data_IF_866825920829
#
_entry.id   IF_866825920829
#
_cell.length_a   1.000
_cell.length_b   1.000
_cell.length_c   1.000
_cell.angle_alpha   90.00
_cell.angle_beta   90.00
_cell.angle_gamma   90.00
#
_symmetry.space_group_name_H-M   'P 1'
#
loop_
_entity.id
_entity.type
_entity.pdbx_description
1 polymer ?
#
# COMPACT_ATOMS: atom_id res chain seq x y z
N UNK A 1 48.34 16.46 -4.96
CA UNK A 1 47.74 15.79 -5.71
C UNK A 1 47.37 14.54 -5.76
N UNK A 2 47.09 13.23 -5.55
CA UNK A 2 47.25 11.86 -5.37
C UNK A 2 46.52 11.80 -6.55
N UNK A 3 47.39 11.00 -7.23
CA UNK A 3 46.47 10.53 -9.01
C UNK A 3 46.46 9.09 -9.18
N UNK A 4 45.86 8.33 -9.42
CA UNK A 4 45.95 6.90 -9.68
C UNK A 4 46.09 6.90 -11.13
N UNK A 5 47.28 6.28 -11.39
CA UNK A 5 47.93 6.08 -13.07
C UNK A 5 47.93 4.85 -12.88
N UNK A 6 47.05 4.95 -14.16
CA UNK A 6 47.00 3.56 -15.44
C UNK A 6 48.41 3.43 -16.12
N UNK A 7 48.47 2.15 -16.37
CA UNK A 7 49.92 2.44 -17.42
C UNK A 7 49.50 2.00 -18.45
N UNK A 8 48.00 2.25 -19.24
CA UNK A 8 47.84 1.80 -20.59
C UNK A 8 47.33 3.24 -21.19
N UNK A 9 47.88 4.42 -20.79
CA UNK A 9 46.84 5.49 -21.49
C UNK A 9 45.56 6.09 -20.67
N UNK A 10 45.33 7.41 -20.78
CA UNK A 10 43.67 7.84 -20.19
C UNK A 10 44.16 8.77 -19.25
N UNK A 11 43.00 9.73 -18.76
CA UNK A 11 42.78 10.77 -18.19
C UNK A 11 42.90 10.12 -16.84
N UNK A 12 43.92 10.70 -15.88
CA UNK A 12 43.84 10.21 -14.64
C UNK A 12 43.23 10.96 -13.91
N UNK A 13 42.47 9.70 -13.28
CA UNK A 13 41.80 9.85 -11.98
C UNK A 13 42.09 10.33 -10.89
N UNK A 14 41.61 11.40 -10.80
CA UNK A 14 42.13 12.03 -9.30
C UNK A 14 40.90 11.45 -7.98
N UNK A 15 41.60 11.68 -6.31
CA UNK A 15 40.89 11.28 -5.58
C UNK A 15 39.07 12.39 -5.16
N UNK A 16 39.07 12.99 -6.04
CA UNK A 16 37.98 14.16 -5.95
C UNK A 16 37.41 13.20 -7.00
N UNK A 17 37.60 12.64 -8.39
CA UNK A 17 36.69 11.93 -9.19
C UNK A 17 35.59 10.51 -8.11
N UNK A 18 36.63 10.25 -6.81
CA UNK A 18 36.10 8.99 -6.41
C UNK A 18 35.35 9.09 -5.39
N UNK A 19 35.43 10.66 -4.85
CA UNK A 19 34.22 11.36 -3.94
C UNK A 19 33.18 11.18 -4.35
N UNK A 20 33.11 11.92 -5.43
CA UNK A 20 32.12 12.55 -6.65
C UNK A 20 31.28 11.23 -6.89
N UNK A 21 32.16 9.78 -7.32
CA UNK A 21 31.50 8.67 -7.50
C UNK A 21 30.48 7.96 -6.15
N UNK A 22 31.22 8.28 -4.98
CA UNK A 22 30.27 7.54 -3.58
C UNK A 22 29.67 8.34 -3.51
N UNK A 23 29.30 9.89 -3.39
CA UNK A 23 28.28 10.59 -3.46
C UNK A 23 27.40 10.49 -4.38
N UNK A 24 27.61 10.23 -5.64
CA UNK A 24 26.59 10.03 -7.01
C UNK A 24 25.78 8.39 -6.32
N UNK A 25 26.44 7.83 -5.87
CA UNK A 25 26.04 6.53 -5.64
C UNK A 25 24.99 6.35 -4.88
N UNK A 26 25.03 7.61 -3.42
CA UNK A 26 24.36 7.57 -2.00
C UNK A 26 22.96 8.38 -2.24
N UNK A 27 23.27 9.74 -3.15
CA UNK A 27 22.57 10.57 -3.67
C UNK A 27 21.46 9.86 -4.43
N UNK A 28 21.90 8.95 -5.35
CA UNK A 28 20.80 7.85 -6.27
C UNK A 28 20.37 7.27 -5.13
N UNK A 29 20.95 6.16 -4.10
CA UNK A 29 19.98 5.49 -3.58
C UNK A 29 19.32 6.01 -2.89
N UNK A 30 19.21 7.33 -2.16
CA UNK A 30 18.45 7.90 -1.53
C UNK A 30 17.43 8.38 -2.49
N UNK A 31 17.44 8.91 -3.45
CA UNK A 31 16.51 9.44 -4.57
C UNK A 31 15.45 8.55 -4.70
N UNK A 32 16.11 6.60 -4.90
CA UNK A 32 15.23 5.57 -4.90
C UNK A 32 14.39 5.69 -3.75
N UNK A 33 14.73 5.53 -2.85
CA UNK A 33 13.91 5.23 -1.36
C UNK A 33 12.79 6.09 -1.65
N UNK A 34 13.04 7.89 -1.93
CA UNK A 34 12.34 8.23 -1.69
C UNK A 34 10.70 8.25 -2.69
N UNK A 35 11.78 7.69 -4.07
CA UNK A 35 10.17 7.33 -5.13
C UNK A 35 8.94 5.90 -4.56
N UNK A 36 9.46 5.36 -3.18
CA UNK A 36 8.64 4.87 -2.61
C UNK A 36 7.60 5.53 -1.66
N UNK A 37 7.94 7.16 -1.36
CA UNK A 37 7.39 7.81 -0.43
C UNK A 37 7.78 8.16 0.61
N UNK A 38 9.36 7.63 0.72
CA UNK A 38 9.78 7.96 2.12
C UNK A 38 10.11 9.05 2.41
N UNK A 39 9.97 10.00 3.09
CA UNK A 39 10.86 10.93 3.43
C UNK A 39 12.58 10.63 3.34
N UNK A 40 13.08 12.07 2.69
CA UNK A 40 14.29 12.03 2.50
C UNK A 40 15.21 11.37 3.61
N UNK A 41 14.77 11.14 4.97
CA UNK A 41 15.95 11.12 6.35
C UNK A 41 15.24 9.73 6.49
N UNK A 42 14.26 8.81 5.75
CA UNK A 42 13.81 7.70 6.19
C UNK A 42 14.72 6.69 6.20
N UNK A 43 14.85 6.13 7.33
CA UNK A 43 15.47 4.76 7.81
C UNK A 43 14.64 3.58 7.95
N UNK A 44 15.07 2.59 6.77
CA UNK A 44 14.77 1.29 6.99
C UNK A 44 15.18 0.30 6.84
N UNK A 45 14.31 -0.75 6.92
CA UNK A 45 14.95 -2.08 7.20
C UNK A 45 15.14 -2.57 5.88
N UNK A 46 16.05 -2.57 5.04
CA UNK A 46 15.92 -3.51 3.17
C UNK A 46 15.61 -4.90 3.52
N UNK A 47 16.17 -5.89 4.66
CA UNK A 47 16.37 -7.33 4.21
C UNK A 47 16.91 -7.61 5.58
N UNK A 48 16.51 -8.80 6.18
CA UNK A 48 17.00 -9.45 7.39
C UNK A 48 16.84 -8.19 8.52
N UNK A 49 17.54 -8.19 9.98
CA UNK A 49 17.47 -7.45 10.77
C UNK A 49 16.27 -7.83 11.87
N UNK A 50 15.59 -9.45 11.83
CA UNK A 50 14.70 -9.72 12.94
C UNK A 50 14.94 -9.66 14.04
N UNK A 51 14.13 -9.19 14.97
CA UNK A 51 14.39 -9.42 16.26
C UNK A 51 13.75 -10.13 16.95
N UNK A 52 14.62 -11.47 17.76
CA UNK A 52 14.01 -12.33 18.37
C UNK A 52 14.43 -12.20 19.92
N UNK A 53 12.88 -11.94 20.74
CA UNK A 53 13.28 -11.70 22.16
C UNK A 53 13.42 -12.76 23.28
N UNK A 54 14.49 -13.04 23.74
CA UNK A 54 14.95 -13.51 24.65
C UNK A 54 14.08 -13.60 26.31
N UNK A 55 14.54 -13.67 27.39
CA UNK A 55 14.66 -13.60 29.04
C UNK A 55 14.92 -12.37 29.15
N UNK A 56 16.57 -12.11 28.69
CA UNK A 56 17.42 -11.40 28.89
C UNK A 56 18.26 -10.82 27.84
N UNK A 57 17.98 -11.00 27.00
CA UNK A 57 18.25 -10.15 25.45
C UNK A 57 18.19 -10.13 24.47
N UNK A 58 17.79 -9.29 23.74
CA UNK A 58 17.42 -9.33 22.10
C UNK A 58 18.25 -9.82 20.88
N UNK A 59 18.36 -11.00 20.63
CA UNK A 59 18.92 -12.00 19.30
C UNK A 59 18.50 -10.65 18.51
N UNK A 60 19.53 -10.67 17.39
CA UNK A 60 19.09 -9.66 16.27
C UNK A 60 20.07 -10.29 14.69
N UNK A 61 19.15 -10.83 13.74
CA UNK A 61 20.39 -11.91 12.92
C UNK A 61 20.69 -10.56 12.13
N UNK A 62 21.73 -10.96 10.56
CA UNK A 62 22.50 -10.46 10.40
C UNK A 62 21.35 -9.53 9.01
N UNK A 63 21.47 -8.79 8.01
CA UNK A 63 20.54 -7.76 7.32
C UNK A 63 21.59 -7.00 6.51
N UNK A 64 20.71 -5.84 5.48
CA UNK A 64 20.85 -4.71 5.30
C UNK A 64 20.19 -3.48 5.68
N UNK A 65 20.47 -2.41 6.10
CA UNK A 65 19.42 -1.48 6.65
C UNK A 65 19.91 -0.36 5.64
N UNK A 66 19.14 0.57 5.40
CA UNK A 66 19.54 1.89 4.97
C UNK A 66 18.97 2.96 5.86
N UNK A 67 20.19 3.72 6.36
CA UNK A 67 20.62 4.85 7.42
C UNK A 67 20.43 6.33 6.76
N UNK A 68 19.29 7.02 6.99
CA UNK A 68 19.52 8.33 6.24
C UNK A 68 20.23 8.03 4.64
N UNK A 69 19.42 7.32 4.10
CA UNK A 69 20.20 6.87 2.97
C UNK A 69 21.04 6.23 2.27
N UNK A 70 22.11 5.88 3.51
CA UNK A 70 23.34 4.85 3.31
C UNK A 70 23.21 3.75 3.63
N UNK A 71 23.08 2.48 2.75
CA UNK A 71 22.96 1.14 2.65
C UNK A 71 24.19 1.13 3.95
N UNK A 72 23.45 -0.02 4.83
CA UNK A 72 24.83 -0.27 5.82
C UNK A 72 24.39 -1.99 5.85
N UNK A 73 25.59 -2.74 6.21
CA UNK A 73 25.38 -3.79 6.34
C UNK A 73 24.99 -4.10 8.13
N UNK A 74 24.36 -4.48 8.84
CA UNK A 74 24.19 -4.72 10.09
C UNK A 74 23.97 -6.48 10.30
N UNK A 75 24.99 -6.99 10.97
CA UNK A 75 25.85 -8.03 11.51
C UNK A 75 24.80 -8.18 12.45
N UNK A 76 25.13 -10.26 12.39
CA UNK A 76 24.13 -10.49 14.08
C UNK A 76 24.78 -9.97 15.42
N UNK A 77 23.75 -9.57 16.23
CA UNK A 77 23.65 -9.04 17.26
C UNK A 77 23.26 -9.65 18.37
N UNK A 78 23.62 -9.82 19.55
CA UNK A 78 23.23 -9.90 20.91
C UNK A 78 23.37 -8.57 21.82
N UNK A 79 22.08 -8.28 21.85
CA UNK A 79 22.00 -6.99 23.02
C UNK A 79 21.42 -7.31 24.17
N UNK A 80 22.19 -6.94 25.45
CA UNK A 80 21.28 -7.11 26.71
C UNK A 80 19.90 -6.16 27.26
N UNK A 81 19.18 -6.69 27.69
CA UNK A 81 17.90 -6.01 27.91
C UNK A 81 17.83 -5.32 29.13
N UNK A 82 17.79 -3.59 28.79
CA UNK A 82 17.63 -2.77 29.68
C UNK A 82 16.65 -2.06 29.62
N UNK A 83 15.91 -1.47 31.16
CA UNK A 83 14.50 -1.05 31.16
C UNK A 83 14.55 0.57 31.88
N UNK A 84 15.11 1.63 31.51
CA UNK A 84 15.51 2.69 31.98
C UNK A 84 14.59 3.75 31.47
N UNK A 85 13.62 4.07 32.24
CA UNK A 85 12.80 5.30 31.37
C UNK A 85 13.17 6.31 30.82
N UNK A 86 13.03 6.41 29.28
CA UNK A 86 13.36 7.49 28.50
C UNK A 86 14.62 7.52 27.57
N UNK A 87 15.04 5.96 27.62
CA UNK A 87 15.65 5.65 26.75
C UNK A 87 15.30 4.09 26.03
N UNK A 88 15.75 3.80 25.14
CA UNK A 88 15.08 2.77 24.09
C UNK A 88 16.73 2.14 22.80
N UNK A 89 15.82 0.88 22.35
CA UNK A 89 16.84 0.49 21.59
C UNK A 89 17.01 1.10 20.18
N UNK A 90 17.90 1.60 19.17
CA UNK A 90 17.99 2.12 18.03
C UNK A 90 19.11 2.25 17.33
N UNK A 91 18.96 2.03 16.17
CA UNK A 91 19.80 2.12 15.01
C UNK A 91 20.80 2.89 14.96
N UNK A 92 22.37 2.68 14.76
CA UNK A 92 23.12 4.27 14.32
C UNK A 92 23.93 3.32 13.41
N UNK A 93 24.96 4.26 13.05
CA UNK A 93 26.19 3.83 11.73
C UNK A 93 27.64 4.08 13.14
N UNK A 94 27.88 2.96 13.04
CA UNK A 94 29.39 2.80 14.20
C UNK A 94 30.29 2.76 12.91
N UNK A 95 31.35 3.04 13.07
CA UNK A 95 32.38 3.24 12.43
C UNK A 95 33.94 2.72 13.29
N UNK A 96 33.88 1.33 12.67
CA UNK A 96 35.24 0.39 13.01
C UNK A 96 36.61 0.35 11.85
N UNK A 97 37.58 0.33 12.71
CA UNK A 97 39.05 0.52 11.44
C UNK A 97 39.76 -0.99 11.85
N UNK A 98 39.83 -1.02 10.32
CA UNK A 98 40.91 -2.48 10.41
C UNK A 98 41.97 -2.72 11.09
N UNK A 99 42.61 -3.53 11.49
CA UNK A 99 43.45 -3.92 12.66
C UNK A 99 44.78 -3.78 11.80
N UNK A 100 44.70 -4.29 10.23
CA UNK A 100 45.68 -3.73 9.50
C UNK A 100 45.75 -3.05 8.89
N UNK A 101 44.96 -1.83 8.90
CA UNK A 101 44.47 -1.04 8.35
C UNK A 101 45.44 0.77 8.94
N UNK A 102 46.51 0.21 9.51
CA UNK A 102 47.15 1.36 10.15
C UNK A 102 48.43 1.17 9.16
N UNK A 103 48.93 2.87 8.92
CA UNK A 103 49.76 2.92 7.98
C UNK A 103 51.03 3.93 8.56
N UNK A 104 52.54 4.15 8.57
CA UNK A 104 53.14 4.63 9.45
C UNK A 104 53.63 5.53 8.07
N UNK A 105 53.35 7.50 8.41
CA UNK A 105 53.13 8.02 7.08
C UNK A 105 55.22 8.52 7.52
N UNK A 106 55.47 9.43 6.47
CA UNK A 106 56.66 9.57 6.31
C UNK A 106 57.32 10.28 7.70
N UNK A 107 56.60 10.79 8.32
CA UNK A 107 56.83 11.69 9.23
C UNK A 107 56.85 10.90 11.10
N UNK A 108 56.49 10.20 10.81
CA UNK A 108 56.69 8.69 11.31
C UNK A 108 55.12 8.70 12.04
N UNK A 109 54.02 9.30 11.69
CA UNK A 109 52.91 9.12 12.43
C UNK A 109 51.79 7.78 12.15
N UNK A 110 51.53 6.97 12.92
CA UNK A 110 50.46 6.21 12.59
C UNK A 110 49.25 6.38 12.04
N UNK A 111 48.36 6.28 11.06
CA UNK A 111 47.14 6.89 10.49
C UNK A 111 46.34 5.73 10.53
N UNK A 112 44.86 5.79 10.62
CA UNK A 112 44.10 4.47 10.37
C UNK A 112 43.81 4.61 9.00
N UNK A 113 44.42 3.81 8.03
CA UNK A 113 43.55 4.05 6.04
C UNK A 113 42.70 3.47 5.92
N UNK A 114 42.23 2.71 6.46
CA UNK A 114 40.70 1.43 6.34
C UNK A 114 39.60 1.80 7.56
N UNK A 115 38.89 2.42 7.12
CA UNK A 115 37.46 2.63 7.88
C UNK A 115 36.44 1.15 7.27
N UNK A 116 35.72 0.79 8.22
CA UNK A 116 34.59 0.01 7.96
C UNK A 116 33.55 0.91 8.67
N UNK A 117 31.73 0.77 7.96
CA UNK A 117 31.14 1.23 8.41
C UNK A 117 29.67 0.50 8.88
N UNK A 118 29.27 -0.01 9.34
CA UNK A 118 28.12 -0.81 10.25
C UNK A 118 27.04 -0.38 10.70
N UNK A 119 25.87 -1.35 10.31
CA UNK A 119 24.73 -0.19 11.37
C UNK A 119 24.49 -1.54 12.34
N UNK A 120 24.47 -0.78 13.81
CA UNK A 120 24.48 -1.28 15.03
C UNK A 120 23.72 -0.62 16.15
N UNK A 121 23.21 -1.71 16.80
CA UNK A 121 21.86 -1.09 17.73
C UNK A 121 22.41 -0.65 19.08
N UNK A 122 22.71 0.62 19.28
CA UNK A 122 22.74 1.32 20.88
C UNK A 122 21.52 1.19 21.61
N UNK A 123 21.76 1.24 22.58
CA UNK A 123 20.85 1.75 23.62
C UNK A 123 20.75 2.97 24.23
N UNK A 124 20.07 4.11 24.83
CA UNK A 124 20.21 5.01 25.13
C UNK A 124 19.14 6.40 25.08
N UNK A 125 19.37 7.12 24.79
CA UNK A 125 18.54 8.43 24.42
C UNK A 125 18.32 8.52 22.86
N UNK A 126 17.38 8.18 22.42
CA UNK A 126 17.68 8.44 20.71
C UNK A 126 18.10 9.77 20.56
N UNK A 127 18.20 10.42 19.10
CA UNK A 127 18.43 11.34 18.36
C UNK A 127 16.48 11.83 17.95
N UNK A 128 16.53 13.17 17.97
CA UNK A 128 15.24 13.90 16.89
C UNK A 128 14.46 12.67 16.15
N UNK A 129 16.03 12.09 14.83
CA UNK A 129 15.37 11.05 13.82
C UNK A 129 16.20 10.03 14.19
N UNK A 130 15.69 8.83 14.58
CA UNK A 130 16.07 7.79 14.27
C UNK A 130 15.55 6.55 13.96
N UNK A 131 16.34 5.43 13.66
CA UNK A 131 15.21 3.94 13.12
C UNK A 131 15.18 3.26 14.76
N UNK A 132 14.01 3.23 15.17
CA UNK A 132 13.97 2.02 16.46
C UNK A 132 14.03 0.81 15.57
N UNK A 133 15.04 0.07 17.02
CA UNK A 133 15.06 -1.42 16.68
C UNK A 133 13.85 -2.16 16.98
N UNK A 134 12.78 -1.86 17.50
CA UNK A 134 11.12 -2.84 17.73
C UNK A 134 10.70 -1.78 17.19
N UNK A 135 10.13 -2.49 16.33
CA UNK A 135 8.83 -1.77 15.14
C UNK A 135 9.68 -1.10 14.33
N UNK A 136 11.04 -0.86 13.77
CA UNK A 136 11.51 -0.58 12.09
C UNK A 136 10.73 -1.33 11.33
N UNK A 137 9.77 -0.24 10.61
CA UNK A 137 9.26 -0.98 9.49
C UNK A 137 10.62 -1.21 8.01
N UNK A 138 10.27 -2.59 7.73
CA UNK A 138 10.96 -2.99 6.47
C UNK A 138 10.46 -2.07 5.10
N UNK A 139 11.33 -2.11 4.14
CA UNK A 139 11.05 -1.16 2.77
C UNK A 139 9.70 -2.08 2.25
N UNK A 140 9.62 -3.21 2.71
CA UNK A 140 8.56 -4.09 2.52
C UNK A 140 6.79 -3.82 2.48
N UNK A 141 7.52 -3.09 4.36
CA UNK A 141 5.89 -3.06 4.68
C UNK A 141 5.40 -1.11 4.05
N UNK A 142 6.39 -0.52 3.95
CA UNK A 142 6.30 0.94 3.65
C UNK A 142 5.95 0.41 1.97
N UNK A 143 5.96 -0.28 0.85
CA UNK A 143 5.22 -0.36 -0.51
C UNK A 143 3.96 -1.07 -0.02
N UNK A 144 3.66 -1.98 1.21
CA UNK A 144 2.43 -2.48 1.49
C UNK A 144 1.65 -1.37 1.82
N UNK A 145 1.99 -0.41 2.64
CA UNK A 145 1.34 0.60 3.39
C UNK A 145 0.89 1.84 2.06
N UNK A 146 1.77 1.87 1.22
CA UNK A 146 1.49 2.59 0.19
C UNK A 146 0.28 2.20 -0.94
N UNK A 147 0.80 1.30 -0.91
CA UNK A 147 -0.44 0.00 -1.78
C UNK A 147 -1.43 -0.11 -1.38
N UNK A 148 -1.75 -0.22 -0.54
CA UNK A 148 -3.33 -0.28 0.57
C UNK A 148 -4.07 1.00 0.66
N UNK A 149 -3.00 2.35 0.44
CA UNK A 149 -3.41 3.37 0.81
C UNK A 149 -4.24 3.94 -0.77
N UNK A 150 -3.28 3.77 -1.73
CA UNK A 150 -3.36 4.02 -3.44
C UNK A 150 -4.86 3.05 -3.43
N UNK A 151 -5.37 1.85 -2.86
CA UNK A 151 -6.56 1.19 -3.19
C UNK A 151 -7.60 1.82 -2.45
N UNK A 152 -7.27 2.11 -1.28
CA UNK A 152 -8.48 3.18 -0.49
C UNK A 152 -8.80 3.89 -1.16
N UNK A 153 -7.77 5.20 -1.40
CA UNK A 153 -8.33 6.28 -2.51
C UNK A 153 -8.51 6.42 -3.93
N UNK A 154 -8.92 4.98 -4.37
CA UNK A 154 -9.30 4.43 -5.44
C UNK A 154 -10.38 4.11 -5.78
N UNK A 155 -11.33 3.69 -4.81
CA UNK A 155 -12.75 3.19 -5.01
C UNK A 155 -13.24 4.08 -4.45
N UNK A 156 -14.36 4.72 -5.44
CA UNK A 156 -14.99 5.83 -5.30
C UNK A 156 -16.00 5.05 -3.81
N UNK A 157 -15.97 6.00 -2.89
CA UNK A 157 -16.85 5.89 -1.86
C UNK A 157 -18.39 4.90 -2.25
N UNK A 158 -18.74 3.43 -1.36
CA UNK A 158 -20.12 3.25 -1.71
C UNK A 158 -21.03 4.33 -1.28
N UNK A 159 -21.77 4.83 -2.65
CA UNK A 159 -23.01 5.57 -2.50
C UNK A 159 -23.86 4.64 -2.21
N UNK A 160 -24.92 5.77 -1.48
CA UNK A 160 -26.57 4.56 -1.11
C UNK A 160 -27.27 5.11 -1.90
N UNK A 161 -28.32 4.31 -1.99
CA UNK A 161 -29.49 4.71 -2.78
C UNK A 161 -30.33 5.03 -1.56
N UNK A 162 -30.60 6.27 -1.14
CA UNK A 162 -31.66 6.90 -0.50
C UNK A 162 -33.25 6.50 -0.84
N UNK A 163 -34.23 6.21 0.59
CA UNK A 163 -35.65 5.59 -0.38
C UNK A 163 -36.18 6.80 -1.23
N UNK A 164 -35.48 8.18 -1.13
CA UNK A 164 -36.06 9.18 -2.12
C UNK A 164 -35.92 8.87 -3.29
N UNK A 165 -35.07 7.87 -3.87
CA UNK A 165 -34.10 7.52 -5.25
C UNK A 165 -35.30 6.31 -6.22
N UNK A 166 -36.07 5.77 -4.89
CA UNK A 166 -37.25 4.85 -5.02
C UNK A 166 -37.95 5.03 -6.27
N UNK A 167 -38.67 4.87 -7.44
CA UNK A 167 -39.89 5.31 -7.84
C UNK A 167 -40.98 4.80 -6.93
N UNK A 168 -42.34 5.06 -7.39
CA UNK A 168 -43.25 5.08 -6.20
C UNK A 168 -43.33 3.48 -6.01
N UNK A 169 -43.86 3.00 -4.93
CA UNK A 169 -44.04 1.74 -3.88
C UNK A 169 -42.52 0.49 -4.24
N UNK A 170 -41.60 1.22 -4.99
CA UNK A 170 -40.29 0.53 -4.42
C UNK A 170 -39.47 1.05 -3.45
N UNK A 171 -38.77 -0.04 -2.84
CA UNK A 171 -38.44 -0.06 -1.38
C UNK A 171 -36.88 -1.01 -0.84
N UNK A 172 -36.11 -0.09 0.06
CA UNK A 172 -35.37 -1.51 0.20
C UNK A 172 -35.10 -2.47 1.25
N UNK A 173 -35.47 -3.53 0.55
CA UNK A 173 -35.42 -4.92 1.66
C UNK A 173 -35.06 -5.29 3.00
N UNK A 174 -35.74 -5.49 3.80
CA UNK A 174 -35.65 -5.05 5.73
C UNK A 174 -34.94 -3.70 6.27
N UNK A 175 -34.91 -2.62 5.43
CA UNK A 175 -34.06 -1.15 5.47
C UNK A 175 -32.58 -1.59 5.58
N UNK A 176 -32.17 -2.50 4.41
CA UNK A 176 -30.98 -2.76 4.04
C UNK A 176 -31.16 -1.72 2.36
N UNK A 177 -30.62 -0.94 2.36
CA UNK A 177 -30.56 0.29 1.27
C UNK A 177 -29.66 -0.84 -0.19
N UNK A 178 -29.95 -0.22 -1.19
CA UNK A 178 -29.47 -0.77 -2.64
C UNK A 178 -28.48 0.26 -2.41
N UNK A 179 -27.32 -0.38 -2.70
CA UNK A 179 -25.65 0.11 -3.02
C UNK A 179 -25.30 0.09 -4.16
N UNK A 180 -24.49 1.03 -4.66
CA UNK A 180 -23.49 0.99 -5.91
C UNK A 180 -22.15 1.80 -5.49
N UNK A 181 -21.30 1.22 -6.34
CA UNK A 181 -19.72 2.42 -6.54
C UNK A 181 -19.44 1.92 -7.71
N UNK A 182 -18.34 2.64 -8.20
CA UNK A 182 -17.03 2.52 -9.07
C UNK A 182 -16.04 2.43 -9.13
N UNK A 183 -15.32 0.84 -10.07
CA UNK A 183 -14.23 0.95 -9.14
C UNK A 183 -13.39 2.08 -10.29
N UNK A 184 -11.82 2.00 -10.09
CA UNK A 184 -11.01 2.60 -11.03
C UNK A 184 -11.01 2.26 -12.33
N UNK A 185 -11.19 1.13 -13.24
CA UNK A 185 -11.68 0.79 -14.60
C UNK A 185 -12.58 1.27 -15.13
N UNK A 186 -13.55 2.39 -14.19
CA UNK A 186 -14.93 2.89 -14.05
C UNK A 186 -16.16 1.88 -14.50
N UNK A 187 -16.13 0.49 -13.78
CA UNK A 187 -16.64 -0.27 -13.55
C UNK A 187 -17.81 0.07 -12.61
N UNK A 188 -19.29 0.05 -12.84
CA UNK A 188 -20.01 0.68 -11.83
C UNK A 188 -20.16 -0.84 -11.10
N UNK A 189 -20.73 -1.32 -9.86
CA UNK A 189 -21.17 -2.51 -9.25
C UNK A 189 -22.65 -2.55 -8.48
N UNK A 190 -23.31 -3.14 -8.28
CA UNK A 190 -24.61 -2.59 -7.93
C UNK A 190 -24.52 -3.65 -6.66
N UNK A 191 -25.09 -4.15 -5.58
CA UNK A 191 -25.37 -4.81 -4.38
C UNK A 191 -26.94 -4.43 -3.63
N UNK A 192 -26.92 -5.22 -3.27
CA UNK A 192 -28.66 -5.06 -2.62
C UNK A 192 -29.97 -5.42 -3.09
N UNK A 193 -31.07 -5.26 -2.14
CA UNK A 193 -32.09 -6.33 -2.85
C UNK A 193 -33.22 -4.93 -2.34
N UNK A 194 -34.11 -4.68 -3.60
CA UNK A 194 -35.09 -3.99 -4.13
C UNK A 194 -36.46 -4.81 -3.85
N UNK A 195 -37.58 -3.91 -3.09
CA UNK A 195 -38.64 -5.04 -2.37
C UNK A 195 -39.76 -3.81 -3.31
N UNK A 196 -40.44 -4.22 -3.84
CA UNK A 196 -42.12 -4.25 -4.29
C UNK A 196 -42.61 -5.28 -4.87
N UNK A 197 -44.16 -5.39 -4.23
CA UNK A 197 -45.52 -6.16 -4.60
C UNK A 197 -45.99 -5.80 -5.87
N UNK A 198 -45.25 -6.29 -7.32
CA UNK A 198 -46.15 -5.87 -8.30
C UNK A 198 -45.82 -6.63 -9.56
N UNK A 199 -46.42 -6.29 -10.64
CA UNK A 199 -46.46 -7.24 -12.18
C UNK A 199 -45.03 -6.18 -12.90
N UNK A 200 -44.57 -7.35 -13.67
CA UNK A 200 -43.01 -6.81 -14.69
C UNK A 200 -43.71 -5.37 -15.19
N UNK A 201 -42.43 -4.62 -15.75
CA UNK A 201 -43.03 -3.42 -16.21
C UNK A 201 -42.10 -2.05 -15.38
N UNK A 202 -41.74 -2.23 -14.52
CA UNK A 202 -41.91 -1.33 -13.56
C UNK A 202 -40.35 -0.73 -13.73
N UNK A 203 -39.80 1.01 -13.26
CA UNK A 203 -39.04 1.80 -13.25
C UNK A 203 -38.43 1.20 -11.39
N UNK A 204 -37.21 0.46 -11.00
CA UNK A 204 -36.99 0.81 -9.75
C UNK A 204 -36.55 1.81 -9.05
N UNK A 205 -35.14 2.20 -9.34
CA UNK A 205 -34.72 3.72 -9.63
C UNK A 205 -33.41 3.94 -10.49
N UNK A 206 -33.63 5.19 -10.82
CA UNK A 206 -32.42 5.52 -11.01
C UNK A 206 -31.15 6.06 -10.61
N UNK A 207 -29.81 5.75 -11.52
CA UNK A 207 -28.37 5.88 -10.87
C UNK A 207 -28.30 7.44 -11.28
N UNK A 208 -27.93 7.61 -10.06
CA UNK A 208 -26.99 9.18 -10.28
C UNK A 208 -26.18 9.22 -11.61
N UNK A 209 -25.99 10.47 -12.46
CA UNK A 209 -25.15 11.20 -13.80
C UNK A 209 -23.71 10.40 -14.07
N UNK A 210 -22.78 10.07 -12.42
CA UNK A 210 -21.60 9.47 -12.89
C UNK A 210 -21.55 8.10 -12.92
N UNK A 211 -22.49 7.46 -12.81
CA UNK A 211 -22.81 6.06 -12.34
C UNK A 211 -23.89 5.37 -13.99
N UNK A 212 -23.82 6.10 -14.71
CA UNK A 212 -25.14 5.42 -15.94
C UNK A 212 -24.30 4.83 -16.87
N UNK A 213 -24.84 3.83 -17.46
CA UNK A 213 -23.92 3.04 -18.43
C UNK A 213 -24.07 3.66 -19.42
N UNK A 214 -22.84 3.35 -20.62
CA UNK A 214 -23.28 3.68 -22.36
C UNK A 214 -23.92 3.18 -22.72
N UNK A 215 -24.38 1.78 -22.54
CA UNK A 215 -25.21 0.95 -23.89
C UNK A 215 -26.16 0.74 -22.56
N UNK A 216 -27.06 0.33 -23.30
CA UNK A 216 -28.00 -0.64 -22.25
C UNK A 216 -27.79 -1.95 -21.94
N UNK A 217 -27.74 -2.47 -20.82
CA UNK A 217 -27.44 -3.62 -20.13
C UNK A 217 -28.40 -4.20 -20.30
N UNK A 218 -28.98 -5.74 -19.75
CA UNK A 218 -29.83 -6.80 -19.81
C UNK A 218 -29.22 -7.56 -19.15
N UNK A 219 -30.06 -7.83 -17.86
CA UNK A 219 -29.33 -8.97 -16.82
C UNK A 219 -30.49 -9.73 -16.12
N UNK A 220 -30.55 -11.24 -16.36
CA UNK A 220 -31.20 -12.23 -15.24
C UNK A 220 -30.58 -12.21 -13.64
N UNK A 221 -31.70 -11.68 -13.23
CA UNK A 221 -31.43 -11.56 -11.51
C UNK A 221 -32.34 -12.84 -10.93
N UNK A 222 -32.07 -12.79 -9.57
CA UNK A 222 -32.71 -13.77 -8.60
C UNK A 222 -33.50 -12.79 -8.01
N UNK A 223 -34.93 -13.05 -7.90
CA UNK A 223 -36.19 -12.34 -7.25
C UNK A 223 -36.62 -13.57 -6.11
N UNK A 224 -37.42 -12.70 -5.33
CA UNK A 224 -38.61 -14.03 -4.95
C UNK A 224 -39.68 -13.23 -5.08
N UNK A 225 -41.01 -14.41 -5.46
CA UNK A 225 -42.47 -14.24 -5.55
C UNK A 225 -43.10 -13.85 -4.09
N UNK A 226 -44.32 -13.18 -3.98
CA UNK A 226 -45.21 -13.23 -3.06
C UNK A 226 -45.40 -14.22 -2.13
N UNK A 227 -44.98 -15.87 -2.43
CA UNK A 227 -44.66 -16.50 -1.49
C UNK A 227 -43.00 -17.19 -1.40
N UNK A 228 -42.59 -16.32 -1.49
CA UNK A 228 -40.75 -16.16 -0.74
C UNK A 228 -40.11 -17.65 -1.59
N UNK A 229 -40.54 -17.74 -2.96
CA UNK A 229 -39.69 -18.59 -3.49
C UNK A 229 -39.10 -18.49 -4.94
N UNK A 230 -37.87 -18.49 -4.72
CA UNK A 230 -36.87 -17.90 -6.03
C UNK A 230 -37.28 -18.42 -7.44
N UNK A 231 -37.33 -16.66 -8.19
CA UNK A 231 -37.27 -16.73 -9.48
C UNK A 231 -36.28 -16.12 -10.15
N UNK A 232 -36.24 -15.91 -11.67
CA UNK A 232 -35.86 -15.53 -12.45
C UNK A 232 -36.44 -14.34 -12.31
N UNK A 233 -35.73 -13.20 -12.59
CA UNK A 233 -36.44 -11.74 -13.12
C UNK A 233 -35.00 -11.29 -13.97
N UNK A 234 -35.67 -10.64 -15.22
CA UNK A 234 -35.15 -9.50 -16.15
C UNK A 234 -34.95 -8.27 -15.87
N UNK A 235 -34.01 -7.33 -15.68
CA UNK A 235 -34.08 -6.18 -15.33
C UNK A 235 -32.75 -5.58 -16.52
N UNK A 236 -33.30 -4.31 -16.80
CA UNK A 236 -32.42 -3.73 -17.97
C UNK A 236 -31.87 -2.39 -17.33
N UNK A 237 -30.79 -2.16 -17.61
CA UNK A 237 -30.11 -0.35 -17.31
C UNK A 237 -30.17 0.14 -18.34
N UNK A 238 -30.69 0.79 -18.50
CA UNK A 238 -30.80 2.15 -19.63
C UNK A 238 -30.10 2.97 -19.37
N UNK A 239 -29.39 3.70 -20.72
CA UNK A 239 -28.84 4.80 -20.67
C UNK A 239 -28.52 5.58 -20.23
N UNK A 240 -30.03 6.34 -19.30
CA UNK A 240 -30.30 7.33 -18.79
C UNK A 240 -30.01 6.93 -17.27
N UNK A 241 -29.57 5.74 -16.91
CA UNK A 241 -29.45 5.31 -15.51
C UNK A 241 -30.55 4.20 -14.61
N UNK A 242 -31.33 4.66 -15.66
CA UNK A 242 -33.25 3.52 -14.90
C UNK A 242 -32.63 2.25 -15.51
N UNK A 243 -33.05 1.91 -13.79
CA UNK A 243 -33.15 0.39 -13.73
C UNK A 243 -34.41 -0.28 -13.79
N UNK A 244 -34.69 -1.31 -15.08
CA UNK A 244 -36.33 -1.50 -15.14
C UNK A 244 -36.80 -3.06 -15.09
N UNK A 245 -37.32 -2.98 -14.31
CA UNK A 245 -38.08 -4.59 -14.51
C UNK A 245 -38.76 -4.94 -15.25
N UNK A 246 -38.35 -6.07 -16.37
CA UNK A 246 -39.01 -5.84 -17.70
C UNK A 246 -39.94 -7.26 -18.05
N UNK A 247 -39.27 -8.32 -17.27
CA UNK A 247 -40.44 -9.35 -17.46
C UNK A 247 -40.09 -10.19 -16.11
N UNK A 248 -41.09 -11.06 -16.29
CA UNK A 248 -41.01 -12.43 -15.06
C UNK A 248 -41.37 -13.35 -15.30
N UNK A 249 -40.02 -14.61 -15.81
CA UNK A 249 -40.17 -15.22 -16.47
C UNK A 249 -41.18 -16.62 -16.20
N UNK A 250 -41.78 -16.66 -15.26
CA UNK A 250 -42.91 -17.49 -14.99
C UNK A 250 -44.34 -16.62 -14.77
N UNK A 251 -45.12 -17.51 -15.42
CA UNK A 251 -46.15 -17.23 -15.30
C UNK A 251 -47.91 -16.19 -14.39
N UNK A 252 -47.52 -14.88 -14.65
CA UNK A 252 -48.16 -13.96 -13.93
C UNK A 252 -47.98 -13.73 -12.31
N UNK A 253 -46.74 -13.92 -12.03
CA UNK A 253 -46.25 -14.03 -10.35
C UNK A 253 -45.94 -13.14 -10.40
N UNK A 254 -47.02 -12.10 -9.23
CA UNK A 254 -46.22 -10.76 -8.32
C UNK A 254 -44.50 -11.06 -8.13
N UNK A 255 -43.83 -10.44 -8.18
CA UNK A 255 -42.15 -10.21 -7.65
C UNK A 255 -42.41 -9.27 -6.48
N UNK A 256 -41.90 -10.40 -5.31
CA UNK A 256 -42.11 -9.11 -4.07
C UNK A 256 -40.65 -8.24 -3.90
N UNK A 257 -39.65 -9.62 -4.31
CA UNK A 257 -38.05 -8.57 -4.34
C UNK A 257 -37.29 -9.07 -4.88
N UNK A 258 -36.31 -8.26 -5.46
CA UNK A 258 -35.29 -8.29 -6.37
C UNK A 258 -33.70 -8.38 -6.00
N UNK A 259 -32.31 -9.07 -6.06
CA UNK A 259 -31.52 -9.14 -5.66
C UNK A 259 -30.82 -8.44 -6.77
N UNK A 260 -30.12 -7.41 -6.69
CA UNK A 260 -28.88 -7.00 -7.56
C UNK A 260 -28.00 -7.27 -7.01
N UNK A 261 -26.85 -8.53 -6.61
CA UNK A 261 -25.94 -8.81 -5.83
C UNK A 261 -25.15 -9.34 -7.24
N UNK A 262 -23.74 -8.82 -8.04
CA UNK A 262 -23.52 -9.65 -9.09
C UNK A 262 -23.54 -8.93 -9.99
N UNK A 263 -24.33 -7.85 -9.90
CA UNK A 263 -24.18 -6.84 -11.51
C UNK A 263 -23.33 -5.64 -11.11
N UNK A 264 -23.09 -6.17 -12.59
CA UNK A 264 -21.56 -4.83 -13.02
C UNK A 264 -22.06 -4.81 -14.59
N UNK A 265 -21.03 -3.19 -15.17
CA UNK A 265 -21.31 -2.84 -16.04
C UNK A 265 -20.41 -1.51 -16.27
N UNK A 266 -19.53 -1.34 -17.76
CA UNK A 266 -18.79 -0.22 -17.77
C UNK A 266 -19.68 1.20 -17.54
N UNK A 267 -19.18 2.34 -16.73
CA UNK A 267 -19.17 3.75 -17.19
C UNK A 267 -18.67 3.72 -18.25
N UNK A 268 -19.19 5.42 -18.92
CA UNK A 268 -18.09 5.55 -19.82
C UNK A 268 -17.88 7.45 -19.38
N UNK A 269 -17.09 7.79 -18.60
CA UNK A 269 -17.24 9.40 -18.95
C UNK A 269 -16.41 9.77 -19.31
#
# INVERSE_FOLDING_TARGET
MDRFLYYNGGMPIYLDDIKYLDNVYRETFKQLLQAFNLPSNISCIIKGCQVTETQTTYQINEGIISLNGELLYAPAQNVNKYNVQGQTYYWIIDNDYYSDGYKVLANGQTVASWEQRWAFVAYGIPPSSYLPMIGAKSLLDYINDYTSQKLIDKVEPLTLVSSQAFYPGWSSHNGLPVRFYKDLTSRVYLSGTANKTINAGSNIFILPNNYRPLYIHDYNVVGLDVLGQEIIARIIIATNGTIILTHNLTNNEQIQSISLDGISFRYLG
#
